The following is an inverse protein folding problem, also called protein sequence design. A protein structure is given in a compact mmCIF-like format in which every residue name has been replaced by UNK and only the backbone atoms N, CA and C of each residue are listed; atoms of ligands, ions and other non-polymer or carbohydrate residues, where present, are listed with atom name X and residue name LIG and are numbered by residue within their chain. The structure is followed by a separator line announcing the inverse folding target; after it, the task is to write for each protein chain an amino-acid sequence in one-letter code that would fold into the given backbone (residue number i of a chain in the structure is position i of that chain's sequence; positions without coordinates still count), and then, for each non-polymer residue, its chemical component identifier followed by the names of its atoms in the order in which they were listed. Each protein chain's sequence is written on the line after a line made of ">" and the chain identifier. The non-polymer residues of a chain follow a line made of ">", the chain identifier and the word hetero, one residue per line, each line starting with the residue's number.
data_IF_508401712500
#
_entry.id   IF_508401712500
#
_cell.length_a   1.000
_cell.length_b   1.000
_cell.length_c   1.000
_cell.angle_alpha   90.00
_cell.angle_beta   90.00
_cell.angle_gamma   90.00
#
_symmetry.space_group_name_H-M   'P 1'
#
loop_
_entity.id
_entity.type
_entity.pdbx_description
1 polymer ?
#
# COMPACT_ATOMS: atom_id res chain seq x y z
N UNK A 1 16.67 -8.28 -6.00
CA UNK A 1 15.62 -8.83 -5.39
C UNK A 1 15.29 -7.77 -4.21
N UNK A 2 16.07 -7.66 -3.49
CA UNK A 2 16.45 -7.65 -2.28
C UNK A 2 16.29 -5.93 -2.27
N UNK A 3 17.37 -5.39 -2.90
CA UNK A 3 17.72 -3.65 -3.64
C UNK A 3 16.96 -3.55 -4.05
N UNK A 4 16.26 -4.40 -5.21
CA UNK A 4 15.19 -3.60 -5.58
C UNK A 4 13.59 -3.09 -4.79
N UNK A 5 13.64 -4.15 -3.81
CA UNK A 5 12.47 -3.64 -2.89
C UNK A 5 12.76 -3.05 -2.37
N UNK A 6 13.85 -2.78 -1.59
CA UNK A 6 14.47 -1.69 -0.67
C UNK A 6 14.19 -0.25 -1.40
N UNK A 7 15.21 0.14 -2.75
CA UNK A 7 14.66 1.11 -3.54
C UNK A 7 13.24 1.99 -3.33
N UNK A 8 11.98 0.45 -3.91
CA UNK A 8 11.22 1.01 -3.59
C UNK A 8 10.12 1.34 -2.49
N UNK A 9 10.42 0.50 -1.84
CA UNK A 9 9.80 1.33 -0.23
C UNK A 9 10.55 2.54 0.15
N UNK A 10 11.29 2.53 0.10
CA UNK A 10 11.87 4.07 0.23
C UNK A 10 11.86 5.29 -0.60
N UNK A 11 11.92 4.91 -1.56
CA UNK A 11 12.07 5.75 -2.71
C UNK A 11 10.70 6.31 -4.02
N UNK A 12 9.59 5.27 -3.44
CA UNK A 12 9.00 5.42 -4.21
C UNK A 12 7.59 5.47 -3.51
N UNK A 13 7.09 6.55 -2.80
CA UNK A 13 5.77 6.44 -1.91
C UNK A 13 4.57 5.40 -2.26
N UNK A 14 4.00 4.99 -1.28
CA UNK A 14 2.65 4.53 -2.16
C UNK A 14 1.78 5.86 -2.24
N UNK A 15 0.47 6.03 -3.08
CA UNK A 15 -0.08 6.99 -3.15
C UNK A 15 -1.88 6.56 -3.82
N UNK A 16 -2.96 6.45 -3.21
CA UNK A 16 -3.87 6.45 -3.82
C UNK A 16 -4.78 7.19 -4.56
N UNK A 17 -4.11 8.30 -4.49
CA UNK A 17 -4.42 9.66 -5.30
C UNK A 17 -3.82 9.54 -6.92
N UNK A 18 -2.77 9.01 -7.14
CA UNK A 18 -2.11 8.91 -8.05
C UNK A 18 -2.61 8.47 -9.34
N UNK A 19 -3.45 6.80 -9.40
CA UNK A 19 -4.34 7.24 -10.30
C UNK A 19 -5.48 7.34 -10.57
N UNK A 20 -5.76 8.36 -10.02
CA UNK A 20 -6.89 9.46 -10.46
C UNK A 20 -6.58 10.14 -11.13
N UNK A 21 -5.22 11.22 -10.73
CA UNK A 21 -4.68 11.61 -11.48
C UNK A 21 -4.21 11.33 -13.54
N UNK A 22 -3.84 10.26 -13.44
CA UNK A 22 -3.61 9.73 -14.40
C UNK A 22 -4.68 9.17 -15.22
N UNK A 23 -5.68 8.79 -14.58
CA UNK A 23 -6.27 7.82 -15.15
C UNK A 23 -8.06 8.82 -15.86
N UNK A 24 -8.29 9.90 -14.37
CA UNK A 24 -9.65 10.99 -15.00
C UNK A 24 -8.82 12.26 -14.81
N UNK A 25 -7.53 12.67 -14.41
CA UNK A 25 -6.94 14.12 -14.14
C UNK A 25 -6.43 14.36 -15.37
N UNK A 26 -5.51 15.25 -15.68
CA UNK A 26 -4.73 15.42 -16.67
C UNK A 26 -3.47 14.61 -16.85
N UNK A 27 -3.15 13.53 -16.06
CA UNK A 27 -1.45 12.95 -16.80
C UNK A 27 -1.49 12.27 -15.74
N UNK A 28 -0.41 11.38 -15.87
CA UNK A 28 0.50 10.37 -15.17
C UNK A 28 1.36 11.56 -14.15
N UNK A 29 1.09 11.29 -12.57
CA UNK A 29 1.93 12.82 -11.40
C UNK A 29 3.28 11.65 -11.42
N UNK A 30 4.13 12.79 -11.43
CA UNK A 30 5.80 12.50 -10.89
C UNK A 30 5.55 11.36 -10.40
N UNK A 31 7.03 10.37 -10.23
CA UNK A 31 7.55 9.62 -9.41
C UNK A 31 7.31 9.84 -8.26
N UNK A 32 7.88 11.15 -7.81
CA UNK A 32 7.97 11.69 -6.29
C UNK A 32 6.78 11.72 -5.73
N UNK A 33 5.25 11.72 -6.25
CA UNK A 33 4.55 11.83 -5.40
C UNK A 33 3.84 10.53 -5.41
N UNK A 34 4.35 9.43 -5.93
CA UNK A 34 4.35 7.70 -5.33
C UNK A 34 3.14 7.09 -6.54
N UNK A 35 2.79 5.84 -6.23
CA UNK A 35 2.40 4.69 -6.91
C UNK A 35 1.58 4.57 -6.17
N UNK A 36 0.22 4.28 -6.79
CA UNK A 36 -0.72 3.16 -6.55
C UNK A 36 -0.30 1.70 -6.12
N UNK A 37 -1.09 0.82 -5.71
CA UNK A 37 -0.45 -0.64 -5.13
C UNK A 37 0.08 -1.11 -5.94
N UNK A 38 -0.73 -1.21 -7.48
CA UNK A 38 -0.52 -2.38 -8.31
C UNK A 38 1.15 -2.03 -8.77
N UNK A 39 0.92 -0.29 -9.04
CA UNK A 39 2.52 -0.15 -9.70
C UNK A 39 3.76 -0.24 -8.86
N UNK A 40 3.32 0.33 -7.61
CA UNK A 40 5.03 -0.45 -7.09
C UNK A 40 5.00 -1.95 -7.12
N UNK A 41 4.55 -2.80 -7.41
CA UNK A 41 4.50 -4.04 -7.62
C UNK A 41 4.68 -4.08 -9.19
N UNK A 42 4.64 -3.20 -10.02
CA UNK A 42 4.98 -3.36 -11.52
C UNK A 42 6.55 -2.84 -11.88
N UNK A 43 7.05 -1.60 -10.44
CA UNK A 43 8.45 -0.62 -10.36
C UNK A 43 9.32 -1.97 -9.59
N UNK A 44 8.82 -2.56 -8.71
CA UNK A 44 9.71 -3.41 -8.37
C UNK A 44 10.35 -4.58 -8.92
N UNK A 45 9.23 -5.20 -9.97
CA UNK A 45 9.41 -5.87 -10.90
C UNK A 45 10.77 -5.42 -12.37
N UNK A 46 10.10 -4.15 -12.57
CA UNK A 46 11.04 -3.46 -13.41
C UNK A 46 12.14 -3.96 -12.82
N UNK A 47 12.26 -3.01 -11.84
CA UNK A 47 13.73 -3.17 -11.07
C UNK A 47 14.71 -4.50 -11.04
N UNK A 48 14.12 -5.47 -10.64
CA UNK A 48 14.63 -6.91 -10.71
C UNK A 48 14.62 -7.26 -11.88
N UNK A 49 14.14 -7.04 -13.07
CA UNK A 49 14.52 -7.73 -14.59
C UNK A 49 15.02 -6.70 -14.99
N UNK A 50 15.25 -5.59 -14.95
CA UNK A 50 16.69 -4.82 -15.41
C UNK A 50 17.92 -5.26 -14.80
N UNK A 51 17.82 -5.60 -13.44
CA UNK A 51 19.29 -5.81 -12.67
C UNK A 51 19.46 -7.63 -13.20
N UNK A 52 18.70 -8.59 -13.35
CA UNK A 52 18.98 -9.25 -13.29
C UNK A 52 18.38 -10.40 -14.36
N UNK A 53 17.55 -9.75 -15.74
CA UNK A 53 16.89 -10.55 -16.83
C UNK A 53 15.96 -11.44 -16.27
N UNK A 54 15.11 -11.89 -15.05
CA UNK A 54 14.86 -12.01 -14.45
C UNK A 54 13.09 -11.46 -14.45
N UNK A 55 11.92 -11.90 -15.12
CA UNK A 55 11.13 -11.67 -15.08
C UNK A 55 10.24 -11.63 -14.00
N UNK A 56 9.40 -10.92 -13.67
CA UNK A 56 7.52 -11.45 -12.78
C UNK A 56 6.60 -12.00 -13.35
N UNK A 57 5.80 -13.04 -13.22
CA UNK A 57 4.62 -13.10 -12.91
C UNK A 57 3.60 -12.34 -12.05
N UNK A 58 2.35 -11.84 -12.67
CA UNK A 58 1.77 -10.71 -11.76
C UNK A 58 0.50 -11.66 -11.41
N UNK A 59 0.71 -12.48 -9.87
CA UNK A 59 -0.72 -12.90 -9.20
C UNK A 59 -1.87 -11.54 -9.29
N UNK A 60 -3.12 -11.77 -9.78
CA UNK A 60 -3.70 -10.97 -9.15
C UNK A 60 -5.11 -11.15 -8.67
N UNK A 61 -5.98 -10.95 -7.86
CA UNK A 61 -6.76 -11.28 -6.48
C UNK A 61 -7.74 -10.70 -7.01
N UNK A 62 -8.19 -9.98 -8.24
CA UNK A 62 -9.21 -8.71 -8.63
C UNK A 62 -9.33 -7.71 -8.52
N UNK A 63 -8.24 -7.38 -7.47
CA UNK A 63 -8.39 -6.15 -6.75
C UNK A 63 -6.64 -5.50 -6.68
N UNK A 64 -5.62 -6.37 -6.14
CA UNK A 64 -4.64 -6.27 -5.71
C UNK A 64 -3.47 -7.03 -6.25
N UNK A 65 -2.04 -6.88 -7.06
CA UNK A 65 -1.74 -7.45 -7.75
C UNK A 65 0.24 -7.89 -6.94
N UNK A 66 0.54 -8.68 -7.09
CA UNK A 66 1.94 -8.80 -6.23
C UNK A 66 2.86 -9.69 -7.40
N UNK A 67 3.82 -9.24 -7.03
CA UNK A 67 4.87 -9.79 -8.42
C UNK A 67 5.63 -11.49 -7.70
N UNK A 68 5.41 -12.33 -8.42
CA UNK A 68 6.08 -13.64 -8.17
C UNK A 68 6.87 -14.28 -8.74
N UNK A 69 7.93 -14.23 -8.40
CA UNK A 69 9.25 -14.98 -9.35
C UNK A 69 9.49 -16.70 -9.23
N UNK A 70 9.04 -17.40 -9.91
CA UNK A 70 8.68 -18.67 -10.06
C UNK A 70 9.74 -19.56 -10.15
N UNK A 71 10.27 -20.61 -9.32
CA UNK A 71 11.28 -21.92 -9.59
C UNK A 71 10.71 -23.04 -9.25
N UNK A 72 10.67 -23.98 -9.96
CA UNK A 72 11.05 -25.78 -9.40
C UNK A 72 10.63 -25.70 -8.49
N UNK A 73 11.64 -25.46 -7.37
CA UNK A 73 11.39 -25.79 -5.60
C UNK A 73 11.19 -24.39 -4.90
N UNK A 74 10.71 -23.60 -5.68
CA UNK A 74 10.50 -22.35 -4.60
C UNK A 74 9.69 -20.96 -5.51
N UNK A 75 9.02 -20.41 -4.49
CA UNK A 75 8.38 -19.08 -5.21
C UNK A 75 8.91 -17.45 -4.77
N UNK A 76 9.61 -16.50 -4.59
CA UNK A 76 9.79 -15.35 -4.35
C UNK A 76 8.76 -14.51 -4.83
N UNK A 77 7.82 -14.05 -3.02
CA UNK A 77 7.29 -12.63 -3.67
C UNK A 77 7.76 -11.15 -3.50
N UNK A 78 7.66 -10.26 -4.38
CA UNK A 78 8.05 -8.88 -3.67
C UNK A 78 6.11 -8.09 -4.18
N UNK A 79 6.05 -7.63 -2.84
CA UNK A 79 4.87 -7.05 -2.63
C UNK A 79 4.91 -5.56 -1.96
N UNK A 80 5.66 -4.36 -2.92
CA UNK A 80 5.94 -2.96 -1.50
C UNK A 80 4.57 -2.83 -1.28
N UNK A 81 3.69 -2.90 -1.87
CA UNK A 81 2.39 -2.28 -0.72
C UNK A 81 2.21 -2.64 0.46
N UNK A 82 2.44 -4.35 0.45
CA UNK A 82 2.26 -4.73 2.07
C UNK A 82 3.76 -4.94 2.25
N UNK A 83 4.31 -3.84 3.62
CA UNK A 83 5.53 -3.52 3.03
C UNK A 83 6.46 -4.06 4.15
N UNK A 84 7.31 -5.59 3.14
CA UNK A 84 8.02 -6.58 3.75
C UNK A 84 8.99 -6.15 3.55
N UNK A 85 9.82 -5.99 4.13
CA UNK A 85 11.56 -6.02 4.72
C UNK A 85 12.70 -6.67 4.03
N UNK A 86 12.43 -7.84 3.52
CA UNK A 86 12.60 -8.67 2.40
C UNK A 86 12.23 -9.74 1.91
N UNK A 87 12.34 -10.07 0.52
CA UNK A 87 11.99 -11.00 -0.40
C UNK A 87 11.17 -11.98 0.66
N UNK A 88 9.86 -12.42 0.11
CA UNK A 88 9.22 -13.48 0.70
C UNK A 88 9.90 -14.84 -0.45
N UNK A 89 10.76 -15.45 0.67
CA UNK A 89 11.24 -17.25 -0.14
C UNK A 89 10.00 -17.95 0.36
N UNK A 90 9.00 -19.18 -1.08
CA UNK A 90 8.62 -20.22 -0.19
C UNK A 90 9.05 -21.70 -0.98
N UNK A 91 9.71 -22.37 -0.12
CA UNK A 91 10.20 -23.25 -1.06
C UNK A 91 9.65 -24.83 -0.53
N UNK A 92 9.30 -25.39 -1.38
CA UNK A 92 8.75 -26.98 -1.73
C UNK A 92 8.70 -27.35 -0.04
N UNK A 93 10.41 -27.58 -0.02
CA UNK A 93 10.47 -28.36 1.02
C UNK A 93 10.14 -28.23 2.14
N UNK A 94 9.40 -26.73 2.48
CA UNK A 94 8.84 -26.75 3.78
C UNK A 94 7.61 -26.54 3.74
N UNK A 95 7.19 -27.62 3.03
CA UNK A 95 5.67 -27.77 3.40
C UNK A 95 5.01 -28.90 4.39
N UNK A 96 3.83 -28.25 4.86
CA UNK A 96 3.47 -28.97 6.11
C UNK A 96 2.04 -28.51 5.68
N UNK A 97 1.22 -29.87 6.02
CA UNK A 97 -0.18 -29.72 5.51
C UNK A 97 -0.45 -29.65 4.34
N UNK A 98 0.29 -30.04 3.47
CA UNK A 98 -0.07 -29.77 2.35
C UNK A 98 0.36 -27.60 1.96
N UNK A 99 0.89 -27.26 2.51
CA UNK A 99 1.08 -25.87 2.47
C UNK A 99 2.38 -25.12 2.75
N UNK A 100 3.08 -24.36 2.60
CA UNK A 100 4.15 -23.61 3.10
C UNK A 100 3.87 -21.87 3.31
N UNK A 101 3.82 -21.72 4.57
CA UNK A 101 3.33 -20.43 5.09
C UNK A 101 4.94 -19.87 5.76
N UNK A 102 5.28 -18.88 5.05
CA UNK A 102 6.26 -17.78 5.86
C UNK A 102 5.84 -16.28 6.15
N UNK A 103 6.05 -16.13 7.60
CA UNK A 103 6.02 -15.15 7.91
C UNK A 103 7.42 -13.78 8.07
N UNK A 104 6.96 -12.11 7.62
CA UNK A 104 8.05 -11.12 7.51
C UNK A 104 7.79 -10.35 8.42
N UNK A 105 9.00 -10.16 8.88
CA UNK A 105 8.59 -8.33 9.46
C UNK A 105 8.37 -7.43 8.31
N UNK A 106 7.68 -6.64 8.32
CA UNK A 106 7.11 -5.31 7.75
C UNK A 106 6.96 -3.87 8.52
N UNK A 107 6.84 -2.70 7.80
CA UNK A 107 6.39 -1.64 8.19
C UNK A 107 5.11 -1.00 8.71
N UNK A 108 4.64 -0.67 9.44
CA UNK A 108 5.60 0.38 10.11
C UNK A 108 5.87 -0.90 11.67
N UNK A 109 7.58 -0.69 11.82
CA UNK A 109 8.15 -0.77 12.69
C UNK A 109 8.02 -0.22 14.59
N UNK A 110 6.77 -0.87 15.14
CA UNK A 110 5.85 -0.59 16.09
C UNK A 110 6.93 -1.28 17.45
N UNK A 111 6.14 -0.26 18.70
CA UNK A 111 6.73 -0.77 19.78
C UNK A 111 5.78 -1.24 20.81
N UNK A 112 5.71 -1.75 21.47
CA UNK A 112 5.11 -2.33 22.90
C UNK A 112 5.03 -0.88 24.01
N UNK A 113 3.76 -1.62 24.72
CA UNK A 113 3.89 -0.10 26.02
C UNK A 113 4.91 -0.04 26.62
N UNK A 114 5.82 -1.39 26.76
CA UNK A 114 7.00 -1.87 27.96
C UNK A 114 8.36 -1.50 26.47
N UNK A 115 8.20 -1.02 25.16
CA UNK A 115 9.13 -0.32 24.77
C UNK A 115 9.87 -1.65 23.67
N UNK A 116 9.39 -2.80 23.73
CA UNK A 116 9.45 -4.06 22.68
C UNK A 116 9.38 -4.00 21.53
N UNK A 117 10.29 -4.23 20.67
CA UNK A 117 9.38 -4.45 18.89
C UNK A 117 9.12 -5.18 19.20
N UNK A 118 7.61 -4.31 18.13
CA UNK A 118 6.26 -5.50 17.78
C UNK A 118 6.30 -5.25 16.40
N UNK A 119 7.01 -5.03 15.20
CA UNK A 119 6.84 -5.11 13.95
C UNK A 119 5.80 -5.59 13.16
N UNK A 120 4.87 -4.75 12.53
CA UNK A 120 3.56 -5.35 11.47
C UNK A 120 4.61 -6.87 10.97
N UNK A 121 3.73 -7.20 10.34
CA UNK A 121 3.82 -8.67 9.80
C UNK A 121 2.85 -9.12 8.81
N UNK A 122 3.66 -9.89 7.38
CA UNK A 122 3.42 -10.30 6.14
C UNK A 122 3.33 -11.60 6.41
N UNK A 123 2.09 -12.32 6.45
CA UNK A 123 2.14 -14.00 6.50
C UNK A 123 1.67 -14.21 4.86
N UNK A 124 2.62 -15.15 4.22
CA UNK A 124 2.38 -15.47 2.55
C UNK A 124 2.59 -17.11 2.95
N UNK A 125 1.05 -17.34 2.33
CA UNK A 125 0.70 -18.90 2.10
C UNK A 125 0.75 -19.79 0.86
N UNK A 126 1.44 -20.56 0.31
CA UNK A 126 1.12 -20.81 -0.82
C UNK A 126 0.56 -22.82 -0.79
N UNK A 127 -0.17 -23.14 -1.30
CA UNK A 127 -0.54 -24.23 -1.65
C UNK A 127 -0.64 -25.33 -2.73
N UNK A 128 1.32 -25.55 -2.98
CA UNK A 128 1.78 -26.13 -4.12
C UNK A 128 0.79 -27.08 -5.03
N UNK A 129 -0.26 -28.03 -4.62
CA UNK A 129 -0.99 -28.79 -5.33
C UNK A 129 -2.04 -27.96 -5.95
N UNK A 130 -2.39 -26.94 -5.50
CA UNK A 130 -3.30 -26.05 -6.39
C UNK A 130 -2.64 -24.73 -6.71
N UNK A 131 -2.03 -24.17 -6.57
CA UNK A 131 -1.26 -22.56 -6.94
C UNK A 131 -2.13 -21.49 -5.41
N UNK A 132 -2.59 -21.82 -4.99
CA UNK A 132 -3.17 -20.71 -4.19
C UNK A 132 -2.11 -20.15 -3.62
N UNK A 133 -2.11 -18.70 -3.54
CA UNK A 133 -1.31 -17.71 -2.69
C UNK A 133 -2.40 -17.06 -1.95
N UNK A 134 -2.11 -17.35 -0.27
CA UNK A 134 -2.82 -16.42 0.33
C UNK A 134 -1.51 -15.37 1.50
N UNK A 135 -2.27 -14.09 0.82
CA UNK A 135 -1.23 -13.30 1.65
C UNK A 135 -2.10 -12.12 2.52
N UNK A 136 -1.38 -12.09 4.00
CA UNK A 136 -2.04 -11.42 5.00
C UNK A 136 -1.11 -10.47 5.63
N UNK A 137 -1.63 -9.31 5.69
CA UNK A 137 -0.70 -7.87 6.21
C UNK A 137 -1.39 -7.58 7.67
N UNK A 138 -0.57 -7.85 8.70
CA UNK A 138 -1.21 -7.20 9.96
C UNK A 138 -0.55 -6.42 10.76
N UNK A 139 -1.06 -5.44 11.55
CA UNK A 139 -0.02 -3.89 12.46
C UNK A 139 -0.24 -4.62 13.44
N UNK A 140 0.60 -4.60 14.10
CA UNK A 140 0.41 -4.32 15.85
C UNK A 140 -0.58 -2.82 16.40
N UNK A 141 -1.11 -3.18 17.47
CA UNK A 141 -1.67 -1.87 17.75
C UNK A 141 -1.26 -1.51 19.05
N UNK A 142 -0.65 -0.74 19.25
CA UNK A 142 0.13 -0.37 20.67
C UNK A 142 -0.48 -0.12 21.94
N UNK A 143 -1.86 0.46 21.33
CA UNK A 143 -3.16 0.98 22.22
C UNK A 143 -4.10 -0.87 22.76
N UNK A 144 -4.11 -0.74 21.98
CA UNK A 144 -4.94 -2.16 22.48
C UNK A 144 -3.76 -3.85 22.40
N UNK A 145 -2.69 -3.51 22.55
CA UNK A 145 -1.69 -4.64 22.73
C UNK A 145 -1.42 -6.12 22.11
N UNK A 146 -2.10 -6.02 20.68
CA UNK A 146 -2.34 -7.10 19.56
C UNK A 146 -2.29 -7.05 18.11
N UNK A 147 -2.36 -7.85 17.66
CA UNK A 147 -1.87 -7.70 16.08
C UNK A 147 -3.10 -7.66 15.24
N UNK A 148 -3.87 -6.88 15.06
CA UNK A 148 -5.06 -6.56 13.66
C UNK A 148 -4.34 -7.07 12.67
N UNK A 149 -5.35 -7.60 11.65
CA UNK A 149 -5.45 -7.73 10.11
C UNK A 149 -5.86 -6.64 9.55
N UNK A 150 -5.08 -6.02 8.78
CA UNK A 150 -5.32 -4.75 7.98
C UNK A 150 -5.79 -5.24 6.59
N UNK A 151 -4.85 -5.65 5.75
CA UNK A 151 -4.89 -6.64 4.45
C UNK A 151 -4.93 -7.83 4.38
N UNK A 152 -5.81 -8.61 3.91
CA UNK A 152 -5.73 -9.81 3.13
C UNK A 152 -5.95 -10.46 1.89
N UNK A 153 -5.26 -11.14 1.07
CA UNK A 153 -5.66 -11.69 -0.87
C UNK A 153 -5.64 -12.59 -0.80
N UNK A 154 -5.95 -12.97 -1.57
CA UNK A 154 -6.32 -15.09 -2.18
C UNK A 154 -6.12 -14.39 -3.38
N UNK A 155 -4.71 -15.29 -3.99
CA UNK A 155 -4.42 -15.21 -5.65
C UNK A 155 -5.11 -16.75 -6.03
N UNK A 156 -5.95 -17.02 -6.77
CA UNK A 156 -6.31 -18.09 -6.97
C UNK A 156 -5.55 -18.60 -8.56
N UNK A 157 -5.53 -19.83 -8.27
CA UNK A 157 -4.74 -20.77 -9.35
C UNK A 157 -5.37 -19.92 -10.99
N UNK A 158 -3.78 -19.72 -11.57
CA UNK A 158 -4.10 -19.68 -13.47
C UNK A 158 -5.02 -17.40 -13.11
N UNK A 159 -5.22 -16.96 -11.98
CA UNK A 159 -5.29 -15.73 -11.93
C UNK A 159 -4.46 -14.49 -12.29
N UNK A 160 -3.83 -14.65 -12.83
CA UNK A 160 -2.68 -13.98 -13.71
C UNK A 160 -2.83 -12.39 -13.96
N UNK A 161 -2.07 -11.54 -13.85
CA UNK A 161 -2.84 -10.46 -14.67
C UNK A 161 -2.45 -10.45 -16.43
N UNK A 162 -2.73 -10.52 -17.50
CA UNK A 162 -2.71 -11.31 -18.62
C UNK A 162 -1.99 -10.32 -19.59
N UNK A 163 -1.57 -8.85 -19.08
CA UNK A 163 -1.44 -7.73 -19.27
C UNK A 163 -0.59 -6.64 -18.83
N UNK A 164 0.30 -6.03 -18.82
CA UNK A 164 1.24 -5.04 -18.74
C UNK A 164 1.32 -3.38 -19.33
N UNK A 165 0.58 -2.68 -18.61
CA UNK A 165 0.06 -2.51 -17.73
C UNK A 165 -1.06 -2.93 -18.19
N UNK A 166 -2.42 -2.71 -16.91
CA UNK A 166 -3.76 -3.06 -17.56
C UNK A 166 -4.65 -2.61 -18.22
N UNK A 167 -5.45 -3.01 -18.95
CA UNK A 167 -6.61 -2.19 -20.03
C UNK A 167 -7.30 -0.58 -19.42
N UNK A 168 -7.01 0.45 -19.72
CA UNK A 168 -7.43 1.45 -19.13
C UNK A 168 -9.03 1.45 -18.41
N UNK A 169 -9.76 1.34 -18.93
CA UNK A 169 -11.25 0.48 -18.49
C UNK A 169 -11.08 -0.43 -17.49
N UNK A 170 -10.37 -1.48 -17.35
CA UNK A 170 -10.27 -2.08 -16.13
C UNK A 170 -9.88 -1.21 -14.82
N UNK A 171 -8.98 -0.88 -15.09
CA UNK A 171 -8.34 0.18 -13.85
C UNK A 171 -9.22 1.63 -13.20
N UNK A 172 -9.82 1.79 -14.56
CA UNK A 172 -10.96 3.26 -13.97
C UNK A 172 -12.02 2.83 -13.19
N UNK A 173 -12.71 0.76 -13.63
CA UNK A 173 -13.53 0.50 -12.66
C UNK A 173 -13.26 0.29 -11.28
N UNK A 174 -11.98 -0.17 -11.51
CA UNK A 174 -11.20 -0.29 -9.98
C UNK A 174 -10.66 0.57 -8.95
N UNK A 175 -11.00 1.84 -9.48
CA UNK A 175 -10.24 3.00 -8.28
C UNK A 175 -11.77 3.36 -7.76
N UNK A 176 -13.23 3.09 -8.70
CA UNK A 176 -14.30 3.71 -8.22
C UNK A 176 -14.91 2.37 -7.35
N UNK A 177 -14.20 1.74 -6.63
CA UNK A 177 -14.50 0.48 -5.73
C UNK A 177 -15.00 0.80 -4.37
N UNK A 178 -15.85 0.41 -3.87
CA UNK A 178 -16.45 0.81 -2.31
C UNK A 178 -15.07 1.28 -1.26
N UNK A 179 -14.61 0.22 -1.52
CA UNK A 179 -13.60 0.02 -0.34
C UNK A 179 -12.33 1.55 -0.63
N UNK A 180 -12.76 2.15 -1.65
CA UNK A 180 -12.00 3.54 -1.76
C UNK A 180 -12.45 4.93 -0.65
N UNK A 181 -12.19 4.47 0.72
CA UNK A 181 -12.93 5.15 1.79
C UNK A 181 -11.88 6.23 2.39
N UNK A 182 -10.96 6.31 1.65
CA UNK A 182 -9.95 7.15 1.75
C UNK A 182 -9.14 7.37 0.95
N UNK A 183 -8.27 8.78 0.60
CA UNK A 183 -6.69 9.20 -0.15
C UNK A 183 -6.20 9.50 0.92
N UNK A 184 -4.64 8.67 0.36
CA UNK A 184 -3.61 8.42 1.13
C UNK A 184 -2.35 8.44 0.42
N UNK A 185 -1.22 8.92 0.98
CA UNK A 185 0.32 9.26 0.87
C UNK A 185 1.25 9.13 1.80
N UNK A 186 2.10 7.46 1.43
CA UNK A 186 2.69 7.09 2.37
C UNK A 186 3.70 6.62 1.77
N UNK A 187 4.92 7.12 3.31
CA UNK A 187 6.27 7.03 3.19
C UNK A 187 7.03 6.53 4.06
N UNK A 188 8.12 5.90 3.69
CA UNK A 188 9.27 5.52 4.88
C UNK A 188 9.92 6.16 4.99
N UNK A 189 10.42 6.66 5.90
CA UNK A 189 11.62 7.30 6.24
C UNK A 189 12.80 5.90 6.10
N UNK A 190 14.19 6.27 5.26
CA UNK A 190 15.56 5.42 5.45
C UNK A 190 16.28 5.49 6.38
N UNK A 191 16.51 6.57 6.94
CA UNK A 191 16.78 6.32 8.05
C UNK A 191 16.18 6.26 9.07
N UNK A 192 15.01 6.57 9.90
CA UNK A 192 14.35 6.49 11.04
C UNK A 192 13.61 5.35 10.58
N UNK A 193 13.88 4.69 9.67
CA UNK A 193 12.72 3.42 9.25
C UNK A 193 11.58 3.56 9.62
N UNK A 194 11.38 4.81 10.33
CA UNK A 194 9.46 5.21 10.17
C UNK A 194 8.43 5.38 9.24
N UNK A 195 7.36 4.49 9.00
CA UNK A 195 6.32 5.02 8.16
C UNK A 195 4.89 5.58 8.55
N UNK A 196 5.21 7.03 7.60
CA UNK A 196 4.09 7.99 7.70
C UNK A 196 3.06 8.06 7.10
N UNK A 197 1.98 8.45 7.63
CA UNK A 197 0.66 8.64 6.54
C UNK A 197 0.16 9.62 6.12
N UNK A 198 0.03 10.62 5.20
CA UNK A 198 -1.01 11.57 5.32
C UNK A 198 -2.11 11.10 4.46
N UNK A 199 -3.47 11.46 4.88
CA UNK A 199 -4.70 10.61 4.89
C UNK A 199 -5.62 11.91 4.97
N UNK A 200 -6.83 11.70 3.68
CA UNK A 200 -8.05 12.25 3.61
C UNK A 200 -9.31 10.83 3.79
N UNK A 201 -10.12 10.68 4.73
CA UNK A 201 -11.05 9.98 4.69
C UNK A 201 -12.27 10.68 4.30
N UNK A 202 -12.75 9.63 3.84
CA UNK A 202 -14.24 10.23 3.36
C UNK A 202 -15.37 9.67 4.02
N UNK A 203 -14.80 9.14 4.63
CA UNK A 203 -15.93 8.45 6.19
C UNK A 203 -17.14 9.70 6.83
N UNK A 204 -18.39 9.35 7.20
CA UNK A 204 -19.02 10.17 7.92
C UNK A 204 -19.14 11.71 7.46
N UNK A 205 -19.56 11.98 5.78
CA UNK A 205 -18.83 13.33 5.48
C UNK A 205 -20.14 13.35 3.91
N UNK A 206 -20.54 14.57 4.21
CA UNK A 206 -21.27 14.42 2.36
C UNK A 206 -20.51 14.62 1.17
N UNK A 207 -20.57 14.26 0.18
CA UNK A 207 -20.23 13.94 -1.32
C UNK A 207 -19.10 15.86 -1.18
N UNK A 208 -19.64 16.50 -1.02
CA UNK A 208 -19.66 18.06 -1.65
C UNK A 208 -17.95 18.16 -0.77
N UNK A 209 -18.01 17.26 0.26
CA UNK A 209 -17.04 17.82 1.71
C UNK A 209 -15.36 17.04 1.70
N UNK A 210 -15.39 16.36 0.64
CA UNK A 210 -14.36 15.10 0.73
C UNK A 210 -13.31 15.69 0.43
N UNK A 211 -13.40 16.49 -0.44
CA UNK A 211 -11.68 17.62 -0.77
C UNK A 211 -11.55 18.72 0.09
N UNK A 212 -12.33 18.89 1.62
CA UNK A 212 -11.90 19.89 2.24
C UNK A 212 -10.73 19.68 2.67
N UNK A 213 -9.60 20.16 2.93
CA UNK A 213 -8.32 20.47 3.61
C UNK A 213 -8.35 20.33 5.31
N UNK A 214 -9.55 20.91 6.35
CA UNK A 214 -9.86 20.69 7.19
C UNK A 214 -9.73 19.01 8.12
N UNK A 215 -9.92 18.42 7.25
CA UNK A 215 -10.23 17.07 7.32
C UNK A 215 -9.11 15.37 7.27
N UNK A 216 -8.15 16.14 6.31
CA UNK A 216 -6.79 15.97 6.86
C UNK A 216 -6.31 15.26 7.71
N UNK A 217 -5.42 14.11 8.05
CA UNK A 217 -5.45 13.43 8.95
C UNK A 217 -3.41 12.58 8.52
N UNK A 218 -2.68 12.94 9.99
CA UNK A 218 -1.81 11.90 9.62
C UNK A 218 -1.92 10.56 10.82
N UNK A 219 -0.69 9.59 10.09
CA UNK A 219 -0.67 8.66 10.91
C UNK A 219 0.81 8.49 10.91
N UNK A 220 1.39 8.33 12.45
CA UNK A 220 2.44 8.02 12.59
C UNK A 220 3.11 6.59 12.38
N UNK A 221 4.56 6.21 12.77
CA UNK A 221 4.80 4.86 12.58
C UNK A 221 3.99 3.74 13.74
N UNK A 222 3.62 4.59 14.91
CA UNK A 222 2.96 3.93 16.47
C UNK A 222 1.35 3.94 15.83
N UNK A 223 0.87 4.62 14.85
CA UNK A 223 -0.34 4.75 14.43
C UNK A 223 -0.84 6.21 15.28
N UNK A 224 -0.46 6.60 15.80
CA UNK A 224 -1.14 7.92 16.57
C UNK A 224 -1.92 8.83 15.08
N UNK A 225 -2.65 9.53 15.42
CA UNK A 225 -3.60 10.42 14.37
C UNK A 225 -3.39 11.14 15.02
N UNK A 226 -2.88 12.41 13.87
CA UNK A 226 -3.04 13.90 14.54
C UNK A 226 -4.30 14.69 13.17
N UNK A 227 -5.07 15.20 13.73
CA UNK A 227 -5.71 16.04 13.21
C UNK A 227 -5.26 17.01 12.38
N UNK A 228 -5.72 17.66 11.15
CA UNK A 228 -5.36 18.76 10.40
C UNK A 228 -5.38 20.42 10.91
N UNK A 229 -4.23 20.67 11.27
CA UNK A 229 -3.68 22.45 11.64
C UNK A 229 -3.03 21.82 13.15
N UNK A 230 -3.31 20.90 13.30
CA UNK A 230 -2.48 20.15 15.07
C UNK A 230 -0.68 20.27 14.88
N UNK A 231 -0.20 20.45 15.85
CA UNK A 231 1.35 20.03 15.44
C UNK A 231 2.06 18.81 15.27
N UNK A 232 1.27 18.12 15.59
CA UNK A 232 1.39 16.84 15.52
C UNK A 232 1.29 16.35 13.55
N UNK A 233 0.31 17.20 13.20
CA UNK A 233 -0.17 16.95 11.96
C UNK A 233 1.20 17.67 10.97
N UNK A 234 1.41 19.00 11.22
CA UNK A 234 2.57 19.83 10.74
C UNK A 234 3.56 19.06 10.83
N UNK A 235 4.27 18.22 12.09
CA UNK A 235 5.28 17.81 12.20
C UNK A 235 5.68 16.80 11.29
N UNK A 236 4.52 15.57 11.31
CA UNK A 236 4.40 14.74 10.61
C UNK A 236 4.44 14.95 8.67
N UNK A 237 3.57 16.28 8.15
CA UNK A 237 3.60 16.29 6.99
C UNK A 237 4.78 16.71 6.76
N UNK A 238 5.31 17.78 7.68
CA UNK A 238 6.88 18.65 7.17
C UNK A 238 7.78 17.15 6.85
N UNK A 239 8.04 16.19 7.57
CA UNK A 239 8.54 15.04 7.52
C UNK A 239 8.29 14.21 5.87
N UNK A 240 7.25 14.12 5.50
CA UNK A 240 6.58 13.30 4.26
C UNK A 240 7.18 14.24 3.65
N UNK A 241 6.88 15.57 3.65
CA UNK A 241 7.31 16.49 2.73
C UNK A 241 8.52 16.79 2.32
N UNK A 242 9.27 16.26 2.95
CA UNK A 242 10.83 16.04 3.09
C UNK A 242 11.66 14.64 2.43
N UNK A 243 10.63 13.88 2.70
CA UNK A 243 10.89 12.27 1.54
C UNK A 243 10.35 12.64 0.23
N UNK A 244 8.96 13.28 0.25
CA UNK A 244 9.05 13.19 -1.08
C UNK A 244 9.37 14.47 -2.37
N UNK A 245 10.17 15.16 -1.48
CA UNK A 245 10.44 16.59 -2.12
C UNK A 245 9.79 17.61 -2.57
N UNK A 246 8.74 17.48 -1.67
CA UNK A 246 7.68 18.63 -2.31
C UNK A 246 7.12 19.40 -1.18
N UNK A 247 6.67 20.34 -1.23
CA UNK A 247 5.92 21.53 -0.55
C UNK A 247 4.87 21.23 0.08
N UNK A 248 4.74 21.43 1.29
CA UNK A 248 3.49 21.16 1.91
C UNK A 248 2.07 21.19 1.23
N UNK A 249 2.14 22.39 0.78
CA UNK A 249 1.02 23.16 0.12
C UNK A 249 0.77 21.93 -1.48
N UNK A 250 1.80 21.76 -2.08
CA UNK A 250 2.10 20.90 -3.22
C UNK A 250 1.12 19.58 -3.35
N UNK A 251 1.89 18.87 -1.91
CA UNK A 251 1.66 17.80 -1.65
C UNK A 251 -0.31 17.68 -0.78
N UNK A 252 -0.84 18.46 -0.15
CA UNK A 252 -1.91 18.74 0.19
C UNK A 252 -2.93 18.66 -1.23
N UNK A 253 -2.52 20.16 -2.06
CA UNK A 253 -3.02 19.95 -2.99
C UNK A 253 -3.31 18.70 -4.16
N UNK A 254 -2.38 18.21 -4.23
CA UNK A 254 -2.25 17.09 -4.99
C UNK A 254 -3.60 15.83 -4.15
N UNK A 255 -3.74 15.70 -3.03
CA UNK A 255 -4.65 14.73 -2.64
C UNK A 255 -5.68 15.28 -2.59
N UNK A 256 -5.78 16.70 -2.59
CA UNK A 256 -7.36 17.32 -2.74
C UNK A 256 -8.08 17.68 -3.99
N UNK A 257 -6.70 17.96 -5.07
CA UNK A 257 -7.39 17.22 -6.66
C UNK A 257 -7.70 15.73 -7.15
N UNK A 258 -7.07 14.81 -6.18
CA UNK A 258 -7.64 13.64 -6.66
C UNK A 258 -9.20 13.21 -5.83
N UNK A 259 -9.55 13.95 -4.99
CA UNK A 259 -10.25 13.80 -3.93
C UNK A 259 -11.67 14.71 -4.94
N UNK A 260 -11.56 15.92 -5.63
CA UNK A 260 -12.50 16.76 -6.40
C UNK A 260 -12.52 15.66 -7.50
N UNK A 261 -11.70 15.23 -8.11
CA UNK A 261 -11.76 13.92 -8.89
C UNK A 261 -12.84 12.74 -8.78
N UNK A 262 -12.34 12.44 -7.23
CA UNK A 262 -13.40 11.35 -7.16
C UNK A 262 -15.10 12.19 -6.84
N UNK A 263 -14.85 12.94 -6.42
CA UNK A 263 -15.89 14.06 -6.28
C UNK A 263 -16.79 13.77 -7.51
N UNK A 264 -16.29 13.88 -8.17
CA UNK A 264 -16.84 14.41 -9.98
C UNK A 264 -17.56 12.66 -10.63
N UNK A 265 -16.71 12.26 -10.44
CA UNK A 265 -16.60 10.60 -11.36
C UNK A 265 -16.87 8.94 -10.55
N UNK A 266 -17.47 9.28 -9.08
CA UNK A 266 -17.96 8.07 -8.49
C UNK A 266 -19.59 7.87 -8.76
N UNK A 267 -20.04 6.94 -8.77
CA UNK A 267 -21.30 6.83 -8.62
C UNK A 267 -22.05 7.46 -7.63
N UNK A 268 -23.47 8.46 -7.70
CA UNK A 268 -23.91 8.97 -6.59
C UNK A 268 -24.65 8.22 -5.43
N UNK A 269 -25.05 6.80 -5.80
CA UNK A 269 -25.39 5.92 -5.04
C UNK A 269 -24.24 4.85 -4.49
N UNK A 270 -22.54 5.22 -4.20
CA UNK A 270 -21.65 4.79 -4.31
C UNK A 270 -21.83 4.53 -2.47
N UNK A 271 -22.26 3.82 -1.74
CA UNK A 271 -21.85 3.44 -0.04
C UNK A 271 -20.32 3.60 -0.05
N UNK A 272 -19.65 4.22 0.99
CA UNK A 272 -18.53 4.47 1.34
C UNK A 272 -18.03 4.05 2.77
N UNK A 273 -17.68 2.50 2.78
CA UNK A 273 -17.62 2.09 3.88
C UNK A 273 -16.86 3.16 5.31
N UNK A 274 -16.91 3.02 6.35
CA UNK A 274 -16.16 3.98 7.58
C UNK A 274 -14.80 3.10 7.48
N UNK A 275 -13.67 4.36 7.59
CA UNK A 275 -12.49 4.43 7.44
C UNK A 275 -11.92 4.91 9.12
N UNK A 276 -11.13 3.93 9.51
CA UNK A 276 -10.65 4.16 10.87
C UNK A 276 -9.48 5.27 11.36
N UNK A 277 -10.69 5.76 11.40
CA UNK A 277 -9.81 7.20 11.91
C UNK A 277 -9.55 7.55 14.00
N UNK A 278 -9.26 6.15 14.25
CA UNK A 278 -8.95 6.01 15.59
C UNK A 278 -7.21 5.92 15.67
N UNK A 279 -7.04 5.93 16.84
CA UNK A 279 -5.22 5.70 17.50
C UNK A 279 -5.44 4.44 17.23
N UNK A 280 -4.51 3.39 16.65
CA UNK A 280 -4.53 2.27 16.61
C UNK A 280 -3.39 1.48 17.75
#
# INVERSE_FOLDING_TARGET
>A
MAEALDEVLFEVPYSSAAQFHEYYGSGAPPRGLGMGCAWQTFEVSRLVEVRSGVKATYLFSGRHVAAVYQQPDRMTVLDPYLPHRRPIVLRRADVVDGAVTVEADAYPLRVTATGEPAPSKVRITWTPSNGTVHSEYSRYRPRLGHYATFRAFTFKPGSVLPAFPPPRGLVKRLLLHAEQNNLSIRVIDREELWMRELVLPFTGRDRADLADPRHLITKDNQGKVSEGGTEGFLRDLDAICHIVSKDPDELVAYLLDAARIYQEIAPADLEVPDYPVEDE
#
